data_IF_046087232083
#
_entry.id   IF_046087232083
#
_cell.length_a   1.000
_cell.length_b   1.000
_cell.length_c   1.000
_cell.angle_alpha   90.00
_cell.angle_beta   90.00
_cell.angle_gamma   90.00
#
_symmetry.space_group_name_H-M   'P 1'
#
loop_
_entity.id
_entity.type
_entity.pdbx_description
1 polymer ?
#
# COMPACT_ATOMS: atom_id res chain seq x y z
N UNK A 1 32.29 3.08 -5.13
CA UNK A 1 32.04 4.01 -4.89
C UNK A 1 31.65 4.93 -6.21
N UNK A 2 30.35 5.26 -6.19
CA UNK A 2 30.12 6.53 -6.57
C UNK A 2 27.95 6.22 -6.53
N UNK A 3 28.30 6.99 -5.04
CA UNK A 3 26.69 7.73 -5.07
C UNK A 3 26.02 8.20 -6.02
N UNK A 4 24.75 8.47 -6.41
CA UNK A 4 23.61 9.79 -6.01
C UNK A 4 22.38 9.84 -7.17
N UNK A 5 21.58 8.98 -6.07
CA UNK A 5 20.10 9.49 -6.01
C UNK A 5 19.60 10.64 -7.29
N UNK A 6 19.16 9.35 -8.41
CA UNK A 6 18.47 9.96 -8.95
C UNK A 6 17.00 10.40 -8.25
N UNK A 7 16.57 11.67 -8.32
CA UNK A 7 15.20 12.18 -7.76
C UNK A 7 13.74 11.94 -8.50
N UNK A 8 13.65 10.65 -7.81
CA UNK A 8 12.11 9.95 -7.70
C UNK A 8 11.70 11.23 -6.98
N UNK A 9 11.16 11.92 -7.46
CA UNK A 9 10.49 13.58 -6.45
C UNK A 9 9.57 12.57 -5.42
N UNK A 10 9.40 12.70 -4.62
CA UNK A 10 8.66 12.57 -3.64
C UNK A 10 7.13 13.19 -3.77
N UNK A 11 6.82 12.67 -4.90
CA UNK A 11 4.90 13.28 -4.62
C UNK A 11 4.59 12.07 -3.67
N UNK A 12 5.35 12.22 -2.80
CA UNK A 12 4.26 12.11 -1.31
C UNK A 12 3.32 12.85 -1.72
N UNK A 13 1.76 12.48 -2.22
CA UNK A 13 0.66 13.03 -1.85
C UNK A 13 0.49 13.82 -0.44
N UNK A 14 0.82 15.15 -0.70
CA UNK A 14 0.96 16.15 0.58
C UNK A 14 -0.56 16.32 0.88
N UNK A 15 -1.14 15.99 1.91
CA UNK A 15 -2.15 16.18 2.39
C UNK A 15 -2.80 17.71 2.69
N UNK A 16 -1.76 18.85 2.24
CA UNK A 16 -1.60 19.90 2.91
C UNK A 16 -1.89 20.97 2.31
N UNK A 17 -3.27 20.45 0.88
CA UNK A 17 -3.45 21.57 -0.01
C UNK A 17 -5.17 21.05 0.40
N UNK A 18 -5.47 20.71 1.26
CA UNK A 18 -7.28 20.56 1.79
C UNK A 18 -7.61 21.72 2.18
N UNK A 19 -7.64 22.67 1.05
CA UNK A 19 -9.16 23.41 1.78
C UNK A 19 -10.59 23.43 2.44
N UNK A 20 -10.46 23.58 3.79
CA UNK A 20 -11.48 23.12 4.72
C UNK A 20 -12.95 23.15 4.05
N UNK A 21 -12.73 24.21 2.48
CA UNK A 21 -13.68 24.35 2.66
C UNK A 21 -14.89 23.24 1.52
N UNK A 22 -14.18 22.12 1.25
CA UNK A 22 -14.54 20.82 0.24
C UNK A 22 -15.49 20.31 0.49
N UNK A 23 -15.55 19.70 1.81
CA UNK A 23 -16.13 18.83 2.26
C UNK A 23 -17.68 19.26 3.62
N UNK A 24 -17.48 20.78 3.24
CA UNK A 24 -18.95 21.55 3.13
C UNK A 24 -19.38 22.53 2.69
N UNK A 25 -19.09 22.29 1.24
CA UNK A 25 -19.79 23.26 0.52
C UNK A 25 -20.74 23.08 0.33
N UNK A 26 -21.67 24.43 -0.63
CA UNK A 26 -22.74 24.06 -1.80
C UNK A 26 -23.94 24.46 -0.23
N UNK A 27 -25.24 24.60 -0.94
CA UNK A 27 -26.60 24.77 -0.80
C UNK A 27 -27.20 23.71 0.36
N UNK A 28 -26.46 22.59 0.24
CA UNK A 28 -27.26 21.59 0.92
C UNK A 28 -25.85 21.16 1.98
N UNK A 29 -24.52 21.80 2.25
CA UNK A 29 -23.35 21.26 2.83
C UNK A 29 -22.45 20.19 2.85
N UNK A 30 -23.17 19.36 1.72
CA UNK A 30 -22.56 17.83 1.70
C UNK A 30 -21.46 18.13 0.76
N UNK A 31 -20.88 19.11 0.08
CA UNK A 31 -19.37 19.18 -0.49
C UNK A 31 -19.80 19.31 -1.52
N UNK A 32 -18.60 19.26 -2.70
CA UNK A 32 -18.50 19.08 -4.28
C UNK A 32 -18.79 17.99 -4.65
N UNK A 33 -20.37 17.53 -5.36
CA UNK A 33 -20.35 16.43 -6.36
C UNK A 33 -19.36 16.05 -7.32
N UNK A 34 -18.63 16.93 -7.73
CA UNK A 34 -17.74 16.70 -9.00
C UNK A 34 -16.06 16.44 -8.10
N UNK A 35 -15.99 16.32 -6.88
CA UNK A 35 -14.45 16.01 -6.54
C UNK A 35 -14.03 14.78 -6.55
N UNK A 36 -13.30 14.39 -7.52
CA UNK A 36 -12.33 13.32 -7.64
C UNK A 36 -11.00 13.02 -6.97
N UNK A 37 -10.62 13.95 -6.35
CA UNK A 37 -9.33 13.69 -5.26
C UNK A 37 -9.31 12.47 -3.89
N UNK A 38 -8.67 12.25 -3.69
CA UNK A 38 -8.38 10.71 -2.89
C UNK A 38 -8.09 11.19 -1.32
N UNK A 39 -9.10 10.41 -0.66
CA UNK A 39 -9.34 10.96 0.96
C UNK A 39 -8.19 10.27 1.66
N UNK A 40 -7.66 10.97 2.45
CA UNK A 40 -6.59 10.26 2.91
C UNK A 40 -6.31 8.87 3.90
N UNK A 41 -8.35 8.29 3.67
CA UNK A 41 -8.58 7.02 4.38
C UNK A 41 -8.18 6.05 2.93
N UNK A 42 -8.29 6.57 1.68
CA UNK A 42 -8.29 5.93 0.22
C UNK A 42 -6.70 5.63 0.20
N UNK A 43 -6.21 6.52 0.37
CA UNK A 43 -4.87 6.99 0.19
C UNK A 43 -4.05 6.00 1.39
N UNK A 44 -4.59 6.11 2.31
CA UNK A 44 -3.12 5.11 3.24
C UNK A 44 -3.93 3.89 3.68
N UNK A 45 -5.12 3.56 3.26
CA UNK A 45 -5.86 2.18 3.72
C UNK A 45 -6.59 1.22 2.70
N UNK A 46 -7.49 2.18 2.20
CA UNK A 46 -8.37 0.94 0.89
C UNK A 46 -7.82 0.84 -0.41
N UNK A 47 -7.12 1.72 -1.31
CA UNK A 47 -5.97 1.96 -2.20
C UNK A 47 -4.66 0.38 -2.11
N UNK A 48 -4.03 1.05 -0.77
CA UNK A 48 -2.40 -0.43 -0.40
C UNK A 48 -3.42 -1.56 -0.14
N UNK A 49 -5.05 -1.68 0.50
CA UNK A 49 -5.16 -2.83 1.14
C UNK A 49 -5.62 -3.75 -0.61
N UNK A 50 -6.37 -3.08 -1.45
CA UNK A 50 -6.62 -3.45 -2.82
C UNK A 50 -5.29 -3.89 -3.50
N UNK A 51 -4.50 -2.97 -3.56
CA UNK A 51 -3.34 -3.37 -4.23
C UNK A 51 -2.68 -4.49 -3.52
N UNK A 52 -2.47 -4.81 -2.24
CA UNK A 52 -1.79 -5.57 -1.52
C UNK A 52 -2.39 -7.21 -2.38
N UNK A 53 -3.57 -7.07 -2.05
CA UNK A 53 -4.30 -8.24 -2.48
C UNK A 53 -3.85 -8.63 -4.01
N UNK A 54 -4.27 -7.40 -4.87
CA UNK A 54 -3.81 -8.27 -6.22
C UNK A 54 -2.11 -8.53 -6.26
N UNK A 55 -1.36 -7.80 -5.65
CA UNK A 55 0.00 -7.96 -5.75
C UNK A 55 0.38 -9.71 -5.10
N UNK A 56 -0.71 -10.57 -4.03
CA UNK A 56 -0.52 -11.60 -3.68
C UNK A 56 -0.91 -12.95 -4.51
N UNK A 57 -1.96 -12.20 -5.04
CA UNK A 57 -2.42 -13.15 -5.86
C UNK A 57 -1.86 -13.43 -7.64
N UNK A 58 -1.32 -11.99 -7.90
CA UNK A 58 -0.47 -12.44 -9.49
C UNK A 58 0.78 -12.21 -9.16
N UNK A 59 1.47 -11.55 -8.20
CA UNK A 59 3.18 -11.47 -8.40
C UNK A 59 3.75 -12.13 -7.46
N UNK A 60 3.32 -12.54 -6.06
CA UNK A 60 3.36 -13.21 -5.22
C UNK A 60 3.23 -14.23 -4.54
N UNK A 61 2.38 -14.94 -5.31
CA UNK A 61 1.55 -16.60 -5.32
C UNK A 61 2.89 -17.62 -5.34
N UNK A 62 4.18 -17.22 -6.00
CA UNK A 62 5.24 -18.11 -5.90
C UNK A 62 5.68 -18.84 -4.30
N UNK A 63 6.11 -17.36 -4.22
CA UNK A 63 7.30 -16.89 -2.62
C UNK A 63 5.84 -17.28 -1.80
N UNK A 64 4.77 -16.86 -1.81
CA UNK A 64 3.73 -17.29 -0.58
C UNK A 64 3.42 -18.97 -0.58
N UNK A 65 3.57 -19.49 -1.81
CA UNK A 65 3.21 -21.32 -1.59
C UNK A 65 4.78 -21.60 -1.20
N UNK A 66 5.80 -21.36 -1.50
CA UNK A 66 7.13 -21.92 -1.09
C UNK A 66 7.11 -21.75 0.41
N UNK A 67 7.11 -20.25 0.90
CA UNK A 67 6.66 -19.75 2.59
C UNK A 67 6.01 -21.14 3.35
N UNK A 68 4.83 -21.14 2.31
CA UNK A 68 3.88 -22.05 3.42
C UNK A 68 4.02 -23.70 3.18
N UNK A 69 4.91 -23.92 2.01
CA UNK A 69 5.33 -25.40 2.12
C UNK A 69 6.39 -25.22 3.14
N UNK A 70 7.44 -24.34 3.50
CA UNK A 70 8.27 -24.66 4.99
C UNK A 70 7.82 -24.56 6.10
N UNK A 71 6.18 -23.18 6.36
CA UNK A 71 5.63 -22.96 6.86
C UNK A 71 5.03 -24.46 7.62
N UNK A 72 4.67 -24.87 6.74
CA UNK A 72 3.92 -26.73 7.05
C UNK A 72 4.87 -27.52 8.01
N UNK A 73 6.15 -27.45 7.59
CA UNK A 73 6.96 -28.12 8.02
C UNK A 73 8.27 -27.65 9.38
N UNK A 74 7.65 -26.56 9.85
CA UNK A 74 8.22 -25.58 10.87
C UNK A 74 7.57 -25.23 12.20
N UNK A 75 6.34 -25.29 11.71
CA UNK A 75 5.11 -24.53 12.31
C UNK A 75 5.59 -23.46 12.87
N UNK A 76 5.65 -23.64 14.24
CA UNK A 76 6.06 -22.38 15.27
C UNK A 76 7.52 -21.57 14.92
N UNK A 77 8.01 -22.16 14.38
CA UNK A 77 9.72 -22.04 14.05
C UNK A 77 9.65 -20.88 12.61
N UNK A 78 8.67 -21.92 11.98
CA UNK A 78 9.17 -21.01 10.56
C UNK A 78 9.59 -19.76 10.61
N UNK A 79 8.95 -18.51 11.20
CA UNK A 79 9.70 -17.31 11.01
C UNK A 79 10.82 -17.14 11.22
N UNK A 80 11.34 -18.13 11.92
CA UNK A 80 13.13 -18.11 12.10
C UNK A 80 13.74 -19.14 10.75
N UNK A 81 13.33 -19.75 10.45
CA UNK A 81 13.94 -21.13 9.43
C UNK A 81 13.63 -20.81 8.46
N UNK A 82 12.51 -20.35 8.05
CA UNK A 82 11.75 -20.14 6.74
C UNK A 82 12.18 -18.75 5.88
N UNK A 83 12.77 -17.45 6.89
CA UNK A 83 13.22 -16.27 6.21
C UNK A 83 14.29 -16.55 4.89
N UNK A 84 14.83 -17.48 4.45
CA UNK A 84 15.70 -17.77 3.49
C UNK A 84 14.88 -18.19 2.01
N UNK A 85 13.98 -18.44 2.14
CA UNK A 85 12.75 -18.69 1.17
C UNK A 85 12.25 -17.49 0.72
N UNK A 86 12.51 -15.87 1.88
CA UNK A 86 11.78 -14.93 1.13
C UNK A 86 12.76 -14.01 0.46
N UNK A 87 14.23 -14.54 0.20
CA UNK A 87 15.18 -13.25 -0.32
C UNK A 87 15.49 -14.29 -1.72
N UNK A 88 14.74 -12.91 -2.29
CA UNK A 88 15.05 -13.10 -4.36
C UNK A 88 16.95 -12.52 -3.88
#
# INVERSE_FOLDING_TARGET
MSDNNTKHKEEVFSPDHVSAGRYRGGPHGLGDPNDKTLRKVELEVSIPGIVRDRAHREKCHYFIDEFGKCGEKHGFWAVVKCRKEVKA
#
